data_IF_984493570732
#
_entry.id   IF_984493570732
#
_cell.length_a   1.000
_cell.length_b   1.000
_cell.length_c   1.000
_cell.angle_alpha   90.00
_cell.angle_beta   90.00
_cell.angle_gamma   90.00
#
_symmetry.space_group_name_H-M   'P 1'
#
loop_
_entity.id
_entity.type
_entity.pdbx_description
1 polymer ?
#
# COMPACT_ATOMS: atom_id res chain seq x y z
N UNK A 1 9.17 -1.69 -10.13
CA UNK A 1 9.31 -1.03 -8.50
C UNK A 1 10.79 -1.81 -8.21
N UNK A 2 11.97 -1.05 -7.64
CA UNK A 2 13.67 -1.53 -7.65
C UNK A 2 13.45 -1.24 -6.26
N UNK A 3 14.01 -2.44 -5.69
CA UNK A 3 14.08 -2.78 -3.88
C UNK A 3 15.56 -2.64 -4.21
N UNK A 4 15.80 -1.81 -2.74
CA UNK A 4 17.28 -1.50 -1.97
C UNK A 4 17.79 -2.53 -1.06
N UNK A 5 18.66 -2.67 -0.58
CA UNK A 5 19.21 -3.72 0.44
C UNK A 5 18.78 -3.38 2.03
N UNK A 6 18.95 -1.91 2.12
CA UNK A 6 18.41 -0.83 3.21
C UNK A 6 17.14 -1.34 3.47
N UNK A 7 16.15 -1.75 2.62
CA UNK A 7 14.64 -2.26 3.40
C UNK A 7 13.83 -1.13 2.28
N UNK A 8 14.57 -0.06 1.92
CA UNK A 8 13.93 1.01 0.87
C UNK A 8 13.50 0.54 -0.56
N UNK A 9 11.95 1.15 -0.94
CA UNK A 9 11.63 0.45 -2.35
C UNK A 9 11.63 2.29 -2.77
N UNK A 10 11.40 2.17 -4.64
CA UNK A 10 11.50 2.89 -5.02
C UNK A 10 10.03 2.37 -6.30
N UNK A 11 9.17 3.11 -5.93
CA UNK A 11 7.79 3.23 -6.80
C UNK A 11 7.98 3.66 -8.10
N UNK A 12 8.26 2.80 -9.02
CA UNK A 12 8.47 2.89 -10.63
C UNK A 12 6.74 3.42 -11.23
N UNK A 13 7.23 4.89 -11.28
CA UNK A 13 5.88 5.66 -11.64
C UNK A 13 6.44 5.56 -13.00
N UNK A 14 5.51 4.99 -13.87
CA UNK A 14 5.37 4.98 -15.37
C UNK A 14 5.38 6.34 -16.06
N UNK A 15 6.34 6.80 -16.76
CA UNK A 15 6.58 7.56 -17.39
C UNK A 15 6.09 9.02 -17.55
N UNK A 16 5.92 9.84 -16.21
CA UNK A 16 6.35 11.40 -16.22
C UNK A 16 7.39 11.84 -15.67
N UNK A 17 8.12 11.31 -15.18
CA UNK A 17 9.58 11.41 -14.35
C UNK A 17 10.91 10.78 -14.88
N UNK A 18 10.39 10.07 -15.98
CA UNK A 18 11.14 9.53 -17.33
C UNK A 18 11.79 10.78 -18.52
N UNK A 19 10.75 11.66 -18.49
CA UNK A 19 10.94 12.85 -19.33
C UNK A 19 11.65 13.98 -18.65
N UNK A 20 10.78 14.47 -16.91
CA UNK A 20 11.63 15.26 -16.67
C UNK A 20 12.04 15.03 -15.42
N UNK A 21 13.56 14.23 -14.84
CA UNK A 21 13.49 13.71 -13.90
C UNK A 21 14.18 14.48 -12.81
N UNK A 22 12.92 15.09 -11.22
CA UNK A 22 13.47 16.05 -10.54
C UNK A 22 15.11 15.93 -10.45
N UNK A 23 15.48 17.42 -9.89
CA UNK A 23 16.77 17.16 -9.76
C UNK A 23 17.23 16.58 -8.23
N UNK A 24 16.22 16.46 -7.13
CA UNK A 24 16.48 15.74 -6.21
C UNK A 24 14.79 15.18 -5.57
N UNK A 25 14.72 14.46 -5.06
CA UNK A 25 13.14 13.52 -4.51
C UNK A 25 13.00 14.99 -2.72
N UNK A 26 11.92 15.60 -3.00
CA UNK A 26 11.65 16.49 -1.46
C UNK A 26 10.92 15.65 -0.71
N UNK A 27 11.15 15.35 0.29
CA UNK A 27 10.21 15.03 1.65
C UNK A 27 9.55 15.89 1.77
N UNK A 28 8.27 15.60 2.44
CA UNK A 28 7.34 16.84 3.12
C UNK A 28 6.89 16.48 4.24
N UNK A 29 7.00 16.95 5.34
CA UNK A 29 5.94 15.97 6.44
C UNK A 29 4.88 16.88 6.33
N UNK A 30 3.75 16.02 5.62
CA UNK A 30 2.21 15.88 5.62
C UNK A 30 1.56 15.38 6.52
N UNK A 31 0.38 15.39 6.64
CA UNK A 31 -0.92 14.77 7.27
C UNK A 31 -2.04 14.45 6.38
N UNK A 32 -1.40 13.16 6.05
CA UNK A 32 -2.85 12.81 4.55
C UNK A 32 -3.75 12.05 5.50
N UNK A 33 -5.47 12.50 5.04
CA UNK A 33 -6.47 11.56 5.33
C UNK A 33 -6.51 10.67 4.37
N UNK A 34 -6.88 9.51 5.15
CA UNK A 34 -6.68 8.06 4.08
C UNK A 34 -8.26 7.66 4.82
N UNK A 35 -8.87 7.39 3.70
CA UNK A 35 -10.28 7.06 3.44
C UNK A 35 -10.16 5.53 2.78
N UNK A 36 -10.58 4.56 3.09
CA UNK A 36 -10.72 3.13 2.73
C UNK A 36 -12.33 2.69 2.03
N UNK A 37 -13.00 2.84 1.03
CA UNK A 37 -14.09 3.32 0.60
C UNK A 37 -14.44 1.56 0.65
N UNK A 38 -15.91 1.13 1.30
CA UNK A 38 -16.53 0.02 1.14
C UNK A 38 -17.16 -0.04 0.13
N UNK A 39 -17.51 -1.08 -0.51
CA UNK A 39 -18.20 -0.86 -1.58
C UNK A 39 -19.51 -0.80 -1.82
N UNK A 40 -20.43 -0.94 -0.52
CA UNK A 40 -21.58 -0.17 -0.44
C UNK A 40 -22.03 1.20 -0.45
N UNK A 41 -20.76 2.00 -0.05
CA UNK A 41 -20.48 3.43 -0.02
C UNK A 41 -21.13 3.84 -1.75
N UNK A 42 -22.16 4.73 -1.34
CA UNK A 42 -21.81 5.87 -3.19
C UNK A 42 -21.20 7.00 -2.71
N UNK A 43 -20.68 7.42 -3.85
CA UNK A 43 -19.94 8.61 -4.37
C UNK A 43 -20.41 9.79 -3.36
N UNK A 44 -21.41 10.63 -2.96
CA UNK A 44 -21.92 11.25 -2.56
C UNK A 44 -21.55 11.21 -0.82
N UNK A 45 -22.15 10.01 -0.44
CA UNK A 45 -22.02 9.91 1.32
C UNK A 45 -20.27 10.00 1.34
N UNK A 46 -19.69 9.15 0.95
CA UNK A 46 -18.16 8.93 0.83
C UNK A 46 -17.25 10.23 1.00
N UNK A 47 -17.82 11.10 -0.07
CA UNK A 47 -17.04 12.31 -0.18
C UNK A 47 -17.96 13.28 0.91
N UNK A 48 -18.90 13.38 1.36
CA UNK A 48 -19.26 14.02 2.33
C UNK A 48 -18.36 13.54 3.66
N UNK A 49 -18.48 12.79 4.18
CA UNK A 49 -17.01 11.62 5.01
C UNK A 49 -16.10 12.29 4.88
N UNK A 50 -15.26 12.15 3.72
CA UNK A 50 -14.18 12.69 3.64
C UNK A 50 -14.12 14.05 3.92
N UNK A 51 -15.13 15.30 3.52
CA UNK A 51 -15.22 16.91 4.07
C UNK A 51 -14.97 17.14 5.03
N UNK A 52 -16.16 16.23 5.57
CA UNK A 52 -16.10 16.29 7.57
C UNK A 52 -14.84 15.91 8.00
N UNK A 53 -14.34 15.40 7.49
CA UNK A 53 -13.09 14.57 8.27
C UNK A 53 -11.84 15.33 8.10
N UNK A 54 -11.79 15.78 6.86
CA UNK A 54 -10.94 17.14 6.68
C UNK A 54 -10.96 18.41 7.09
N UNK A 55 -11.98 19.17 7.75
CA UNK A 55 -12.90 20.23 8.44
C UNK A 55 -12.70 20.05 9.86
N UNK A 56 -12.48 18.69 10.46
CA UNK A 56 -12.49 18.21 11.70
C UNK A 56 -11.09 18.43 11.95
N UNK A 57 -10.24 17.57 11.55
CA UNK A 57 -8.45 17.31 11.67
C UNK A 57 -8.20 18.63 10.73
N UNK A 58 -8.24 19.87 9.93
CA UNK A 58 -7.67 20.58 9.63
C UNK A 58 -6.66 20.28 8.69
N UNK A 59 -6.89 19.06 8.02
CA UNK A 59 -6.09 18.13 6.63
C UNK A 59 -6.43 18.61 5.41
N UNK A 60 -6.02 18.93 4.40
CA UNK A 60 -6.33 19.31 3.23
C UNK A 60 -6.13 18.25 1.95
N UNK A 61 -5.20 17.53 2.40
CA UNK A 61 -4.94 15.99 1.18
C UNK A 61 -5.68 14.99 2.22
N UNK A 62 -6.37 14.37 1.00
CA UNK A 62 -6.77 12.87 1.08
C UNK A 62 -6.66 12.08 0.22
N UNK A 63 -6.06 10.97 0.44
CA UNK A 63 -6.31 9.59 -0.17
C UNK A 63 -7.75 8.64 -0.15
N UNK A 64 -8.47 8.18 -1.12
CA UNK A 64 -8.83 7.36 -0.99
C UNK A 64 -8.80 6.40 -1.87
N UNK A 65 -8.72 5.48 -0.79
CA UNK A 65 -8.83 3.60 -1.77
C UNK A 65 -9.64 2.75 -1.64
N UNK A 66 -10.16 1.94 -2.60
CA UNK A 66 -11.42 1.70 -3.11
C UNK A 66 -11.34 0.61 -4.40
N UNK A 67 -11.65 -0.76 -3.93
CA UNK A 67 -11.33 -2.01 -4.45
C UNK A 67 -12.73 -1.67 -6.21
N UNK A 68 -13.51 -0.92 -5.92
CA UNK A 68 -13.90 -0.38 -7.81
C UNK A 68 -14.39 0.96 -7.91
N UNK A 69 -14.16 1.40 -8.69
CA UNK A 69 -14.58 2.65 -8.77
C UNK A 69 -15.05 2.86 -10.73
N UNK A 70 -16.06 3.51 -10.76
CA UNK A 70 -16.06 4.17 -12.38
C UNK A 70 -15.66 5.34 -12.71
N UNK A 71 -14.80 5.35 -13.76
CA UNK A 71 -14.50 6.46 -14.12
C UNK A 71 -14.81 7.90 -13.98
N UNK A 72 -15.81 7.75 -13.81
CA UNK A 72 -16.90 9.32 -13.44
C UNK A 72 -17.19 9.50 -12.18
N UNK A 73 -16.54 8.39 -11.75
CA UNK A 73 -16.83 8.66 -9.96
C UNK A 73 -15.17 8.73 -9.47
N UNK A 74 -14.17 8.85 -10.28
CA UNK A 74 -13.01 8.98 -9.93
C UNK A 74 -12.49 10.15 -10.13
N UNK A 75 -12.75 10.49 -11.52
CA UNK A 75 -12.75 12.03 -11.42
C UNK A 75 -13.38 13.06 -10.69
N UNK A 76 -14.74 12.37 -10.62
CA UNK A 76 -15.45 13.38 -9.27
C UNK A 76 -14.67 13.14 -8.10
N UNK A 77 -14.20 12.75 -7.46
CA UNK A 77 -13.27 12.73 -6.64
C UNK A 77 -11.85 13.68 -6.48
N UNK A 78 -10.98 13.38 -7.92
CA UNK A 78 -10.14 13.86 -8.35
C UNK A 78 -10.03 15.46 -8.48
N UNK A 79 -11.43 15.93 -8.97
CA UNK A 79 -12.21 17.20 -8.90
C UNK A 79 -12.30 18.22 -7.65
N UNK A 80 -12.51 17.04 -6.48
CA UNK A 80 -12.00 17.68 -5.10
C UNK A 80 -11.36 17.33 -4.58
N UNK A 81 -10.01 17.54 -5.04
CA UNK A 81 -8.60 17.30 -4.51
C UNK A 81 -8.15 16.11 -3.29
N UNK A 82 -9.49 15.03 -4.19
CA UNK A 82 -8.60 13.37 -3.55
C UNK A 82 -7.91 12.47 -4.41
N UNK A 83 -7.03 12.14 -3.70
CA UNK A 83 -6.07 11.39 -5.10
C UNK A 83 -6.77 9.71 -4.64
N UNK A 84 -6.99 8.96 -5.70
CA UNK A 84 -7.58 7.77 -5.54
C UNK A 84 -6.63 6.60 -5.98
N UNK A 85 -6.90 5.72 -5.57
CA UNK A 85 -5.47 4.30 -5.85
C UNK A 85 -7.18 2.96 -5.41
N UNK A 86 -6.76 2.72 -6.36
CA UNK A 86 -7.38 1.07 -6.40
C UNK A 86 -7.15 0.61 -4.90
N UNK A 87 -7.60 -0.75 -4.51
CA UNK A 87 -7.34 -1.46 -3.57
C UNK A 87 -7.26 -2.60 -4.38
N UNK A 88 -5.54 -3.17 -4.32
CA UNK A 88 -4.98 -4.44 -4.70
C UNK A 88 -4.67 -5.24 -3.74
N UNK A 89 -5.54 -6.20 -4.25
CA UNK A 89 -5.51 -7.18 -3.15
C UNK A 89 -4.08 -7.97 -3.35
N UNK A 90 -3.05 -7.49 -2.45
CA UNK A 90 -1.43 -8.09 -2.61
C UNK A 90 -2.00 -9.60 -1.67
N UNK A 91 -1.70 -10.42 -2.99
CA UNK A 91 -1.51 -11.80 -2.37
C UNK A 91 -0.12 -11.75 -2.18
N UNK A 92 0.70 -11.13 -1.35
CA UNK A 92 2.28 -11.64 -0.85
C UNK A 92 2.30 -12.45 -0.84
N UNK A 93 3.32 -13.24 -1.63
CA UNK A 93 3.58 -14.02 -0.89
C UNK A 93 4.40 -14.47 0.56
N UNK A 94 3.36 -14.45 1.64
CA UNK A 94 3.55 -14.84 2.56
C UNK A 94 4.64 -15.17 2.99
N UNK A 95 5.29 -16.34 2.74
CA UNK A 95 6.08 -17.28 2.68
C UNK A 95 7.78 -16.91 1.53
N UNK A 96 8.15 -16.84 2.81
CA UNK A 96 10.07 -16.67 2.37
C UNK A 96 10.24 -18.01 1.82
N UNK A 97 10.48 -18.09 0.87
CA UNK A 97 10.85 -19.74 0.40
C UNK A 97 12.61 -19.58 0.81
N UNK A 98 12.86 -19.96 1.95
CA UNK A 98 14.34 -20.31 1.85
C UNK A 98 14.73 -20.99 1.23
N UNK A 99 14.35 -22.32 0.55
CA UNK A 99 14.75 -22.85 0.00
C UNK A 99 15.86 -22.61 -1.49
N UNK A 100 14.78 -21.53 -2.02
CA UNK A 100 14.83 -20.96 -3.19
C UNK A 100 14.75 -19.50 -3.22
N UNK A 101 15.67 -19.11 -1.76
CA UNK A 101 16.20 -17.72 -1.93
C UNK A 101 17.44 -17.60 -2.82
N UNK A 102 17.67 -16.49 -3.38
CA UNK A 102 18.30 -16.04 -4.72
C UNK A 102 19.72 -15.15 -3.49
N UNK A 103 19.51 -14.92 -2.51
CA UNK A 103 19.86 -13.73 -1.32
C UNK A 103 20.75 -14.87 -1.03
N UNK A 104 22.63 -14.68 -1.50
CA UNK A 104 23.34 -15.81 -0.84
C UNK A 104 24.27 -15.36 0.48
N UNK A 105 23.62 -13.62 1.13
CA UNK A 105 24.02 -13.54 2.36
C UNK A 105 22.85 -14.04 2.93
N UNK A 106 21.67 -14.48 2.98
CA UNK A 106 20.99 -14.79 3.35
C UNK A 106 21.25 -16.11 5.07
N UNK A 107 21.02 -15.90 5.96
CA UNK A 107 21.42 -17.03 6.75
C UNK A 107 20.66 -18.37 6.35
N UNK A 108 19.63 -18.38 5.93
CA UNK A 108 18.74 -19.11 6.20
C UNK A 108 18.63 -19.98 4.59
N UNK A 109 19.61 -19.37 3.58
CA UNK A 109 19.03 -19.80 2.29
C UNK A 109 19.76 -21.46 2.04
N UNK A 110 18.90 -22.02 1.39
CA UNK A 110 18.81 -23.29 0.76
C UNK A 110 18.33 -23.98 2.47
N UNK A 111 17.77 -23.45 3.72
CA UNK A 111 17.10 -24.16 4.33
C UNK A 111 15.77 -23.68 3.93
N UNK A 112 14.80 -25.22 4.01
CA UNK A 112 13.48 -25.29 4.02
C UNK A 112 12.76 -25.09 5.51
N UNK A 113 13.61 -24.79 6.30
CA UNK A 113 12.96 -24.80 7.91
C UNK A 113 13.26 -23.28 8.37
N UNK A 114 12.51 -22.30 7.85
CA UNK A 114 12.78 -20.78 8.07
C UNK A 114 12.05 -21.16 9.59
N UNK A 115 12.27 -20.15 10.52
CA UNK A 115 11.86 -19.89 11.82
C UNK A 115 10.50 -19.50 12.06
N UNK A 116 10.14 -18.93 10.60
CA UNK A 116 8.61 -18.77 10.68
C UNK A 116 8.22 -20.26 10.09
N UNK A 117 8.19 -21.27 9.72
CA UNK A 117 7.65 -22.49 9.25
C UNK A 117 8.11 -22.95 10.60
N UNK A 118 8.79 -23.00 11.55
CA UNK A 118 8.81 -23.61 12.56
C UNK A 118 8.11 -23.20 13.71
N UNK A 119 7.92 -21.87 13.68
CA UNK A 119 7.05 -21.27 14.68
C UNK A 119 5.45 -21.38 14.38
N UNK A 120 4.92 -21.60 12.86
CA UNK A 120 3.82 -22.39 12.37
C UNK A 120 3.40 -23.83 12.84
N UNK A 121 4.39 -24.76 12.88
CA UNK A 121 4.53 -26.22 13.00
C UNK A 121 3.48 -25.96 14.81
N UNK A 122 4.40 -25.49 15.49
CA UNK A 122 3.75 -24.95 16.67
C UNK A 122 2.64 -24.39 17.01
N UNK A 123 2.13 -23.72 16.02
CA UNK A 123 0.71 -23.29 16.10
C UNK A 123 -0.56 -24.25 15.68
N UNK A 124 0.09 -25.73 15.27
CA UNK A 124 -0.40 -26.68 15.02
C UNK A 124 -0.92 -27.57 16.07
N UNK A 125 -0.56 -27.30 17.21
CA UNK A 125 -0.80 -27.57 18.71
C UNK A 125 -1.98 -27.20 19.47
N UNK A 126 -2.80 -26.33 18.85
CA UNK A 126 -4.01 -25.89 19.27
C UNK A 126 -4.31 -25.11 19.89
N UNK A 127 -3.47 -23.70 20.17
CA UNK A 127 -3.65 -22.80 21.15
C UNK A 127 -3.02 -21.76 20.19
N UNK A 128 -3.96 -20.53 20.27
CA UNK A 128 -4.76 -19.31 19.31
C UNK A 128 -3.77 -18.71 19.14
N UNK A 129 -2.38 -18.75 17.48
CA UNK A 129 -2.22 -17.40 16.53
C UNK A 129 -3.61 -16.73 15.85
#
# INVERSE_FOLDING_TARGET
TRRYADGTFTLHYKDHFLQDKPPCFTSRHEQVLIEIKSPRQGFSKTLEKINRHREQLGIHTAILISHAMSDLEAQGFISQGVSVYAAQDFLLPTRADCQHCANDACPLQGNGQSPVRSCQQFCLNGQVC
#
